data_IF_572676422280
#
_entry.id   IF_572676422280
#
_cell.length_a   1.000
_cell.length_b   1.000
_cell.length_c   1.000
_cell.angle_alpha   90.00
_cell.angle_beta   90.00
_cell.angle_gamma   90.00
#
_symmetry.space_group_name_H-M   'P 1'
#
loop_
_entity.id
_entity.type
_entity.pdbx_description
1 polymer ?
#
# COMPACT_ATOMS: atom_id res chain seq x y z
N UNK A 1 -21.18 28.04 -5.98
CA UNK A 1 -20.03 27.39 -5.53
C UNK A 1 -20.19 26.99 -4.08
N UNK A 2 -20.31 25.47 -4.15
CA UNK A 2 -20.83 24.47 -2.98
C UNK A 2 -19.19 24.40 -2.28
N UNK A 3 -18.72 25.61 -1.17
CA UNK A 3 -17.38 25.24 -0.56
C UNK A 3 -18.28 24.06 1.09
N UNK A 4 -17.97 22.45 0.72
CA UNK A 4 -18.02 22.00 1.98
C UNK A 4 -17.23 22.17 3.04
N UNK A 5 -17.41 22.29 4.31
CA UNK A 5 -16.45 22.68 5.62
C UNK A 5 -16.02 21.24 5.50
N UNK A 6 -14.85 21.13 5.25
CA UNK A 6 -13.96 19.96 5.42
C UNK A 6 -13.54 19.83 6.49
N UNK A 7 -14.54 19.08 7.99
CA UNK A 7 -14.08 19.07 8.93
C UNK A 7 -14.83 17.92 9.83
N UNK A 8 -15.83 17.01 9.25
CA UNK A 8 -17.07 16.28 9.69
C UNK A 8 -17.24 15.35 8.87
N UNK A 9 -16.49 14.79 7.84
CA UNK A 9 -16.43 13.48 7.54
C UNK A 9 -15.37 12.74 7.71
N UNK A 10 -14.75 11.68 8.13
CA UNK A 10 -14.50 11.11 8.87
C UNK A 10 -13.58 10.58 7.97
N UNK A 11 -13.52 11.02 6.97
CA UNK A 11 -13.01 10.03 5.43
C UNK A 11 -11.94 11.01 4.80
N UNK A 12 -10.76 10.43 4.48
CA UNK A 12 -9.60 11.74 3.79
C UNK A 12 -8.12 10.76 3.91
N UNK A 13 -7.19 11.76 3.05
CA UNK A 13 -5.37 11.19 3.11
C UNK A 13 -4.93 12.08 3.65
N UNK A 14 -3.99 11.54 4.52
CA UNK A 14 -3.31 12.30 4.93
C UNK A 14 -1.79 11.99 4.62
N UNK A 15 -0.48 13.35 4.04
CA UNK A 15 0.53 13.31 3.35
C UNK A 15 1.69 13.31 4.42
N UNK A 16 2.50 12.51 4.43
CA UNK A 16 4.01 12.29 5.01
C UNK A 16 5.00 12.79 3.91
N UNK A 17 6.08 13.38 4.15
CA UNK A 17 7.06 13.78 3.13
C UNK A 17 8.43 12.89 4.27
N UNK A 18 9.16 12.48 3.41
CA UNK A 18 10.18 11.73 3.62
C UNK A 18 11.21 11.81 2.61
N UNK A 19 12.51 12.98 2.84
CA UNK A 19 13.63 12.83 1.66
C UNK A 19 12.70 13.22 0.37
N UNK A 20 13.18 12.26 -0.55
CA UNK A 20 12.24 12.10 -2.18
C UNK A 20 11.04 11.65 -2.54
N UNK A 21 10.32 11.05 -1.04
CA UNK A 21 9.09 10.05 -1.18
C UNK A 21 8.12 11.07 -0.45
N UNK A 22 6.82 10.41 -1.43
CA UNK A 22 5.26 11.37 -0.49
C UNK A 22 4.72 10.17 -0.21
N UNK A 23 4.07 9.79 0.99
CA UNK A 23 3.47 9.08 1.32
C UNK A 23 2.00 9.58 1.61
N UNK A 24 1.05 8.64 0.47
CA UNK A 24 -0.46 8.97 0.71
C UNK A 24 -1.17 7.71 1.68
N UNK A 25 -1.82 7.91 3.00
CA UNK A 25 -2.24 6.80 4.08
C UNK A 25 -3.82 7.63 3.94
N UNK A 26 -4.95 6.40 3.53
CA UNK A 26 -5.98 6.73 3.71
C UNK A 26 -6.43 6.63 5.66
N UNK A 27 -6.73 7.79 6.06
CA UNK A 27 -7.04 7.24 7.56
C UNK A 27 -8.49 6.50 7.66
N UNK A 28 -9.17 5.97 7.16
CA UNK A 28 -10.07 5.01 7.38
C UNK A 28 -9.63 3.65 7.47
N UNK A 29 -8.77 3.12 6.14
CA UNK A 29 -8.46 1.81 6.09
C UNK A 29 -7.14 1.73 7.14
N UNK A 30 -6.16 2.38 7.67
CA UNK A 30 -5.03 3.10 7.59
C UNK A 30 -3.97 2.68 6.77
N UNK A 31 -4.67 2.26 5.35
CA UNK A 31 -3.31 1.51 4.39
C UNK A 31 -2.50 2.85 3.54
N UNK A 32 -1.52 2.69 3.42
CA UNK A 32 -0.75 3.74 2.80
C UNK A 32 0.22 3.37 1.67
N UNK A 33 0.74 3.96 1.04
CA UNK A 33 1.50 3.82 -0.17
C UNK A 33 2.10 4.97 -0.59
N UNK A 34 3.36 4.88 -1.23
CA UNK A 34 4.73 5.81 -1.47
C UNK A 34 4.49 5.61 -2.40
N UNK A 35 5.19 7.44 -3.38
CA UNK A 35 5.63 7.75 -4.57
C UNK A 35 6.41 8.79 -5.04
N UNK A 36 7.54 8.96 -5.71
CA UNK A 36 8.49 10.45 -6.00
C UNK A 36 7.50 11.70 -6.04
N UNK A 37 5.98 11.30 -6.08
CA UNK A 37 5.46 12.46 -6.36
C UNK A 37 4.21 12.06 -5.59
N UNK A 38 3.42 13.54 -5.25
CA UNK A 38 2.11 13.57 -4.73
C UNK A 38 1.02 12.62 -5.85
N UNK A 39 1.39 13.21 -6.89
CA UNK A 39 -0.09 11.98 -7.82
C UNK A 39 0.35 10.38 -8.31
N UNK A 40 1.79 10.25 -7.72
CA UNK A 40 1.95 8.57 -8.16
C UNK A 40 1.90 8.16 -6.59
N UNK A 41 2.08 8.76 -5.49
CA UNK A 41 1.46 8.37 -4.11
C UNK A 41 0.21 8.03 -3.98
N UNK A 42 -0.23 8.75 -4.70
CA UNK A 42 -2.46 8.37 -4.59
C UNK A 42 -2.60 7.70 -5.61
N UNK A 43 -2.00 7.11 -7.10
CA UNK A 43 -2.40 5.97 -8.01
C UNK A 43 -2.00 5.12 -7.36
N UNK A 44 -1.16 4.73 -6.38
CA UNK A 44 -0.39 3.57 -5.82
C UNK A 44 -1.21 3.43 -4.60
N UNK A 45 -2.01 4.10 -3.91
CA UNK A 45 -2.88 4.20 -2.83
C UNK A 45 -4.29 3.25 -2.94
N UNK A 46 -4.70 4.58 -4.28
CA UNK A 46 -5.75 3.95 -4.86
C UNK A 46 -6.01 1.86 -5.28
N UNK A 47 -4.71 1.56 -5.95
CA UNK A 47 -4.63 0.32 -6.17
C UNK A 47 -4.06 -0.48 -5.14
N UNK A 48 -3.46 -0.32 -3.92
CA UNK A 48 -3.38 -0.78 -2.18
C UNK A 48 -5.13 -0.52 -2.22
N UNK A 49 -5.26 0.14 -2.03
CA UNK A 49 -6.97 0.22 -1.70
C UNK A 49 -7.62 -0.98 -2.22
N UNK A 50 -7.72 -1.05 -3.74
CA UNK A 50 -8.06 -2.30 -4.28
C UNK A 50 -8.38 -3.49 -4.41
N UNK A 51 -6.80 -4.05 -4.24
CA UNK A 51 -6.15 -5.15 -3.49
C UNK A 51 -6.62 -5.45 -2.20
N UNK A 52 -6.94 -3.98 -1.15
CA UNK A 52 -6.94 -4.65 0.36
C UNK A 52 -8.84 -4.93 0.39
N UNK A 53 -9.51 -4.90 -0.87
CA UNK A 53 -10.69 -4.73 -1.39
C UNK A 53 -10.83 -6.33 -2.02
N UNK A 54 -9.85 -7.21 -2.02
CA UNK A 54 -9.74 -8.58 -2.68
C UNK A 54 -10.62 -7.81 -4.42
N UNK A 55 -10.14 -7.03 -4.80
CA UNK A 55 -9.84 -6.52 -6.24
C UNK A 55 -8.57 -7.19 -6.86
N UNK A 56 -7.86 -7.60 -6.53
CA UNK A 56 -6.66 -8.56 -7.36
C UNK A 56 -7.36 -9.54 -8.19
N UNK A 57 -6.66 -10.24 -8.67
CA UNK A 57 -6.56 -11.41 -9.62
C UNK A 57 -5.90 -12.85 -8.43
N UNK A 58 -7.01 -13.72 -7.60
CA UNK A 58 -6.41 -14.49 -6.80
C UNK A 58 -5.42 -15.69 -7.59
N UNK A 59 -4.36 -15.74 -7.28
CA UNK A 59 -3.38 -16.89 -6.83
C UNK A 59 -4.13 -18.07 -6.69
N UNK A 60 -4.43 -19.22 -7.41
CA UNK A 60 -4.76 -20.37 -7.40
C UNK A 60 -3.55 -21.59 -6.76
N UNK A 61 -2.64 -21.09 -7.64
CA UNK A 61 -1.30 -21.51 -6.79
C UNK A 61 0.25 -20.82 -6.69
N UNK A 62 -0.04 -20.83 -5.51
CA UNK A 62 1.29 -19.81 -5.32
C UNK A 62 2.29 -19.95 -5.71
N UNK A 63 2.99 -21.08 -5.20
CA UNK A 63 4.28 -22.09 -6.21
C UNK A 63 5.03 -21.56 -7.66
N UNK A 64 3.81 -22.01 -8.12
CA UNK A 64 3.97 -22.00 -9.56
C UNK A 64 4.29 -20.50 -10.00
N UNK A 65 2.99 -19.53 -9.14
CA UNK A 65 3.42 -18.09 -9.53
C UNK A 65 4.71 -17.51 -8.86
N UNK A 66 5.12 -17.92 -8.32
CA UNK A 66 6.59 -17.34 -7.51
C UNK A 66 7.34 -18.11 -8.44
N UNK A 67 7.47 -19.35 -8.56
CA UNK A 67 8.14 -19.80 -9.50
C UNK A 67 8.64 -18.92 -11.30
N UNK A 68 7.42 -18.53 -11.79
CA UNK A 68 7.11 -17.57 -12.84
C UNK A 68 7.52 -16.55 -12.95
N UNK A 69 7.63 -15.72 -11.50
CA UNK A 69 8.42 -14.64 -11.58
C UNK A 69 9.50 -14.11 -11.34
N UNK A 70 10.09 -15.72 -11.03
CA UNK A 70 11.27 -15.62 -10.70
C UNK A 70 12.02 -15.84 -9.30
N UNK A 71 10.63 -15.57 -8.20
CA UNK A 71 11.15 -15.56 -6.80
C UNK A 71 11.05 -17.18 -6.83
N UNK A 72 12.28 -17.56 -5.87
CA UNK A 72 12.55 -19.06 -4.99
C UNK A 72 11.97 -18.24 -3.54
N UNK A 73 10.68 -19.43 -2.69
CA UNK A 73 10.64 -19.37 -1.59
C UNK A 73 11.78 -19.93 -0.84
N UNK A 74 12.72 -20.49 -1.43
CA UNK A 74 13.21 -21.52 -0.16
C UNK A 74 14.45 -20.76 -0.47
N UNK A 75 14.78 -20.18 -1.44
CA UNK A 75 15.91 -19.29 -1.41
C UNK A 75 15.88 -18.17 0.20
N UNK A 76 15.05 -17.82 0.17
CA UNK A 76 14.79 -16.75 1.45
C UNK A 76 14.76 -17.45 2.91
N UNK A 77 15.93 -17.39 3.93
CA UNK A 77 16.37 -17.59 5.31
C UNK A 77 15.46 -16.81 5.74
N UNK A 78 14.47 -17.85 7.17
CA UNK A 78 13.86 -17.62 7.93
C UNK A 78 14.20 -15.98 8.92
N UNK A 79 13.87 -14.59 8.34
CA UNK A 79 15.18 -13.57 8.91
C UNK A 79 15.05 -13.50 10.68
N UNK A 80 14.58 -14.89 11.16
CA UNK A 80 14.33 -14.61 13.05
C UNK A 80 13.36 -13.79 13.43
N UNK A 81 13.18 -14.10 14.67
CA UNK A 81 12.06 -13.11 15.73
C UNK A 81 13.08 -11.34 15.45
N UNK A 82 12.57 -10.48 14.81
CA UNK A 82 12.83 -9.00 15.05
C UNK A 82 13.35 -8.81 16.17
N UNK A 83 14.73 -8.04 16.08
CA UNK A 83 15.28 -7.58 17.19
C UNK A 83 14.79 -6.09 18.53
N UNK A 84 13.73 -6.03 18.03
CA UNK A 84 12.06 -5.17 19.07
C UNK A 84 11.38 -5.56 19.29
N UNK A 85 11.39 -5.55 20.57
CA UNK A 85 10.16 -6.08 21.89
C UNK A 85 9.55 -4.92 21.85
#
# INVERSE_FOLDING_TARGET
MATTSENDRGGGVVFTYEEDLVTARDTESGVAASGTSKPAALSRLADALTLQAGGGEPIDDEEAFLEEIGVDADEIDDAGEPPWE
#
